data_IF_492531860193
#
_entry.id   IF_492531860193
#
_cell.length_a   1.000
_cell.length_b   1.000
_cell.length_c   1.000
_cell.angle_alpha   90.00
_cell.angle_beta   90.00
_cell.angle_gamma   90.00
#
_symmetry.space_group_name_H-M   'P 1'
#
loop_
_entity.id
_entity.type
_entity.pdbx_description
1 polymer ?
#
# COMPACT_ATOMS: atom_id res chain seq x y z
N UNK A 1 7.49 -8.77 13.75
CA UNK A 1 6.44 -8.97 13.20
C UNK A 1 6.89 -8.62 12.14
N UNK A 2 7.10 -8.63 10.93
CA UNK A 2 8.05 -8.22 9.74
C UNK A 2 6.91 -8.39 8.53
N UNK A 3 6.43 -7.20 8.48
CA UNK A 3 5.83 -6.57 7.31
C UNK A 3 7.25 -6.68 5.64
N UNK A 4 6.31 -8.07 4.75
CA UNK A 4 7.59 -8.30 4.10
C UNK A 4 7.21 -7.20 2.54
N UNK A 5 8.35 -6.38 2.37
CA UNK A 5 8.49 -5.23 1.48
C UNK A 5 9.19 -6.23 0.54
N UNK A 6 9.09 -6.01 -0.89
CA UNK A 6 9.23 -6.62 -2.12
C UNK A 6 9.50 -5.03 -2.85
N UNK A 7 10.65 -4.17 -3.29
CA UNK A 7 11.26 -3.07 -4.27
C UNK A 7 10.70 -3.83 -5.79
N UNK A 8 10.27 -3.53 -6.44
CA UNK A 8 10.04 -3.38 -7.99
C UNK A 8 9.93 -2.47 -8.82
N UNK A 9 10.56 -1.36 -8.03
CA UNK A 9 11.30 0.18 -8.66
C UNK A 9 11.87 -0.48 -10.27
N UNK A 10 10.90 0.36 -11.67
CA UNK A 10 11.27 0.31 -12.51
C UNK A 10 10.75 2.16 -12.88
N UNK A 11 11.33 2.13 -14.49
CA UNK A 11 11.55 3.36 -14.83
C UNK A 11 10.11 4.21 -15.32
N UNK A 12 9.18 3.20 -15.48
CA UNK A 12 7.68 3.41 -15.56
C UNK A 12 7.29 3.30 -13.85
N UNK A 13 7.83 3.63 -12.98
CA UNK A 13 7.60 3.73 -11.13
C UNK A 13 6.80 5.41 -11.27
N UNK A 14 6.27 5.35 -10.26
CA UNK A 14 5.86 7.15 -10.31
C UNK A 14 7.11 7.38 -8.80
N UNK A 15 6.67 8.90 -9.35
CA UNK A 15 7.64 9.54 -8.83
C UNK A 15 7.79 9.30 -6.94
N UNK A 16 8.75 9.31 -6.32
CA UNK A 16 8.67 9.25 -4.63
C UNK A 16 8.22 10.87 -4.39
N UNK A 17 8.19 12.25 -5.00
CA UNK A 17 8.15 13.22 -4.58
C UNK A 17 6.19 12.99 -4.92
N UNK A 18 5.06 12.32 -5.85
CA UNK A 18 4.34 12.72 -6.11
C UNK A 18 3.35 11.31 -4.97
N UNK A 19 4.24 10.55 -4.48
CA UNK A 19 3.73 9.80 -3.65
C UNK A 19 3.91 10.27 -2.23
N UNK A 20 4.73 11.13 -2.08
CA UNK A 20 5.11 11.74 -0.40
C UNK A 20 3.48 13.13 -0.47
N UNK A 21 2.85 13.63 -1.93
CA UNK A 21 2.43 14.42 -1.68
C UNK A 21 0.96 13.87 -1.30
N UNK A 22 0.94 12.68 -1.27
CA UNK A 22 -0.36 11.83 -1.22
C UNK A 22 -0.72 11.99 0.64
N UNK A 23 0.75 11.64 1.21
CA UNK A 23 0.75 11.72 2.92
C UNK A 23 0.43 13.20 3.17
N UNK A 24 0.94 14.37 2.44
CA UNK A 24 0.53 15.79 2.90
C UNK A 24 -0.83 15.76 2.75
N UNK A 25 -1.93 15.03 1.37
CA UNK A 25 -3.04 15.38 1.48
C UNK A 25 -4.19 14.44 2.48
N UNK A 26 -3.72 13.73 3.11
CA UNK A 26 -4.53 12.69 4.02
C UNK A 26 -4.25 12.74 5.47
N UNK A 27 -3.15 14.13 5.45
CA UNK A 27 -2.18 14.58 6.87
C UNK A 27 -3.47 14.78 8.09
N UNK A 28 -4.71 15.29 7.93
CA UNK A 28 -5.64 15.52 8.34
C UNK A 28 -6.86 14.09 9.06
N UNK A 29 -6.09 13.21 8.85
CA UNK A 29 -7.02 11.91 8.58
C UNK A 29 -7.73 11.04 7.27
N UNK A 30 -7.84 9.86 7.04
CA UNK A 30 -8.66 9.20 5.56
C UNK A 30 -8.64 7.70 6.35
N UNK A 31 -9.26 6.90 5.68
CA UNK A 31 -9.58 5.61 6.35
C UNK A 31 -10.44 4.87 5.24
N UNK A 32 -9.99 4.19 4.47
CA UNK A 32 -10.48 3.63 3.36
C UNK A 32 -10.99 1.80 4.04
N UNK A 33 -12.30 1.74 3.43
CA UNK A 33 -12.70 0.56 3.56
C UNK A 33 -12.68 -0.56 2.36
N UNK A 34 -12.09 -1.99 2.65
CA UNK A 34 -11.97 -2.88 1.38
C UNK A 34 -12.55 -4.49 1.86
N UNK A 35 -13.23 -4.74 0.96
CA UNK A 35 -13.79 -6.17 1.10
C UNK A 35 -13.09 -7.04 0.14
N UNK A 36 -12.64 -8.02 1.06
CA UNK A 36 -11.83 -9.15 0.33
C UNK A 36 -12.57 -10.17 -0.77
N UNK A 37 -14.02 -9.81 -0.93
CA UNK A 37 -14.83 -10.32 -2.13
C UNK A 37 -14.12 -9.34 -3.41
N UNK A 38 -13.56 -8.12 -3.34
CA UNK A 38 -13.06 -7.36 -4.44
C UNK A 38 -11.18 -8.32 -4.57
N UNK A 39 -10.59 -8.18 -5.64
CA UNK A 39 -9.54 -8.43 -5.63
C UNK A 39 -8.59 -7.80 -5.86
N UNK A 40 -9.24 -6.16 -6.55
CA UNK A 40 -7.77 -5.81 -6.33
C UNK A 40 -8.95 -3.97 -5.98
N UNK A 41 -8.36 -3.12 -5.02
CA UNK A 41 -9.01 -1.63 -5.00
C UNK A 41 -7.73 -0.60 -5.13
N UNK A 42 -8.27 0.32 -5.83
CA UNK A 42 -7.60 1.67 -5.61
C UNK A 42 -7.92 2.12 -4.47
N UNK A 43 -6.99 2.66 -3.50
CA UNK A 43 -7.28 3.46 -2.36
C UNK A 43 -7.05 5.21 -2.78
N UNK A 44 -5.93 5.82 -2.62
CA UNK A 44 -6.39 6.67 -2.74
C UNK A 44 -4.60 7.02 -4.41
N UNK A 45 -4.81 8.30 -5.24
CA UNK A 45 -4.25 8.80 -5.97
C UNK A 45 -3.75 9.98 -6.03
N UNK A 46 -2.22 10.37 -6.43
CA UNK A 46 -2.02 11.70 -7.21
C UNK A 46 -0.73 11.69 -7.80
N UNK A 47 -0.98 12.52 -9.11
CA UNK A 47 -0.50 12.62 -9.93
C UNK A 47 0.24 10.88 -10.96
N UNK A 48 1.72 10.83 -10.54
CA UNK A 48 1.66 9.59 -11.14
C UNK A 48 1.86 8.52 -10.28
N UNK A 49 1.28 9.03 -8.60
CA UNK A 49 1.65 8.10 -7.52
C UNK A 49 -0.03 7.41 -7.29
N UNK A 50 -0.27 6.00 -7.51
CA UNK A 50 -1.93 5.63 -7.07
C UNK A 50 -0.77 4.30 -6.15
N UNK A 51 -1.66 3.82 -5.20
CA UNK A 51 -1.91 3.17 -3.68
C UNK A 51 -3.06 2.51 -4.04
N UNK A 52 -2.61 0.88 -4.69
CA UNK A 52 -3.57 -0.14 -4.19
C UNK A 52 -3.75 -0.98 -3.49
N UNK A 53 -5.02 -1.68 -3.05
CA UNK A 53 -5.19 -2.94 -1.94
C UNK A 53 -5.68 -4.30 -2.81
N UNK A 54 -4.61 -5.43 -3.06
CA UNK A 54 -5.33 -6.57 -3.40
C UNK A 54 -5.15 -7.70 -2.39
N UNK A 55 -6.36 -8.47 -2.80
CA UNK A 55 -6.08 -9.55 -1.60
C UNK A 55 -5.38 -10.65 -1.76
N UNK A 56 -4.01 -11.75 -1.22
CA UNK A 56 -3.37 -12.71 -1.17
C UNK A 56 -4.39 -14.12 -1.73
N UNK A 57 -3.85 -14.74 -2.45
CA UNK A 57 -4.78 -15.65 -3.34
C UNK A 57 -6.07 -16.68 -2.04
N UNK A 58 -5.78 -16.70 -1.43
CA UNK A 58 -6.58 -17.59 -0.36
C UNK A 58 -8.17 -17.90 0.03
N UNK A 59 -9.00 -18.30 -0.44
CA UNK A 59 -10.23 -18.33 0.16
C UNK A 59 -10.41 -18.05 1.54
N UNK A 60 -11.22 -16.72 1.35
CA UNK A 60 -11.51 -16.24 3.14
C UNK A 60 -12.79 -16.14 2.42
N UNK A 61 -14.10 -15.97 3.53
CA UNK A 61 -15.09 -15.45 3.14
C UNK A 61 -14.82 -13.75 3.25
N UNK A 62 -16.02 -13.30 2.52
CA UNK A 62 -16.02 -11.59 2.43
C UNK A 62 -15.44 -11.08 3.97
N UNK A 63 -14.48 -10.61 4.13
CA UNK A 63 -13.95 -9.83 4.83
C UNK A 63 -13.44 -8.44 4.99
N UNK A 64 -14.28 -7.39 5.56
CA UNK A 64 -13.55 -5.91 5.77
C UNK A 64 -12.04 -6.11 6.33
N UNK A 65 -11.08 -4.86 5.36
CA UNK A 65 -10.04 -4.72 5.96
C UNK A 65 -10.10 -2.79 6.00
N UNK A 66 -9.88 -2.21 6.87
CA UNK A 66 -9.78 -1.07 7.49
C UNK A 66 -8.39 -0.78 6.87
N UNK A 67 -7.83 0.34 6.38
CA UNK A 67 -6.60 1.11 6.18
C UNK A 67 -6.62 2.21 6.61
N UNK A 68 -5.92 3.17 7.40
CA UNK A 68 -6.19 4.35 7.80
C UNK A 68 -4.93 4.85 7.41
N UNK A 69 -4.92 5.96 7.22
CA UNK A 69 -3.83 7.23 6.97
C UNK A 69 -2.55 6.82 7.01
N UNK A 70 -2.17 6.73 8.49
CA UNK A 70 -1.18 5.75 8.92
C UNK A 70 0.28 4.69 8.29
N UNK A 71 -1.30 3.77 8.26
CA UNK A 71 -0.44 2.80 7.27
C UNK A 71 0.15 2.97 6.31
N UNK A 72 -0.93 4.33 5.47
CA UNK A 72 -0.11 4.73 3.89
C UNK A 72 0.95 5.23 4.05
N UNK A 73 0.93 6.20 5.29
CA UNK A 73 2.08 6.74 5.29
C UNK A 73 3.02 6.41 5.50
N UNK A 74 3.45 5.09 6.65
CA UNK A 74 4.25 3.53 6.90
C UNK A 74 4.75 3.14 5.37
N UNK A 75 3.53 2.91 4.36
CA UNK A 75 4.56 1.71 3.19
C UNK A 75 4.68 2.88 2.16
N UNK A 76 4.05 4.09 2.11
CA UNK A 76 4.94 5.36 1.27
C UNK A 76 6.52 5.52 1.81
N UNK A 77 6.32 5.69 3.03
CA UNK A 77 8.00 6.21 3.30
C UNK A 77 9.17 4.69 3.26
N UNK A 78 8.35 3.45 3.34
CA UNK A 78 8.94 2.11 3.37
C UNK A 78 9.43 2.11 1.95
N UNK A 79 8.83 2.24 1.01
CA UNK A 79 9.30 1.85 -0.18
C UNK A 79 9.84 2.73 -0.95
N UNK A 80 9.46 4.17 -0.36
CA UNK A 80 10.93 5.48 -1.08
C UNK A 80 12.18 5.15 -0.03
N UNK A 81 12.10 4.58 1.32
CA UNK A 81 13.95 4.67 1.90
C UNK A 81 14.41 3.76 1.15
N UNK A 82 13.63 2.33 0.72
CA UNK A 82 14.17 1.52 -0.47
C UNK A 82 14.37 2.00 -1.53
N UNK A 83 13.69 2.49 -2.13
CA UNK A 83 14.37 3.58 -3.23
C UNK A 83 15.65 4.31 -3.49
N UNK A 84 15.33 5.30 -2.24
CA UNK A 84 16.61 6.22 -2.17
C UNK A 84 17.55 5.96 -1.41
N UNK A 85 17.63 4.46 -0.90
CA UNK A 85 18.55 3.33 -0.21
C UNK A 85 19.52 3.25 -1.51
N UNK A 86 19.33 3.01 -3.00
CA UNK A 86 19.98 2.46 -3.87
C UNK A 86 19.68 3.69 -4.96
N UNK A 87 19.90 5.14 -4.98
CA UNK A 87 19.68 6.20 -5.66
C UNK A 87 18.46 6.39 -6.80
N UNK A 88 17.30 5.64 -6.17
CA UNK A 88 16.45 5.85 -7.32
C UNK A 88 15.34 7.19 -7.01
N UNK A 89 14.74 8.17 -7.97
CA UNK A 89 14.14 8.96 -7.87
C UNK A 89 12.51 8.31 -7.51
N UNK A 90 12.39 7.33 -8.17
CA UNK A 90 11.06 6.39 -8.64
C UNK A 90 10.91 5.53 -7.32
N UNK A 91 9.68 5.33 -6.93
CA UNK A 91 9.74 3.80 -6.46
C UNK A 91 7.93 2.99 -6.86
N UNK A 92 8.71 2.00 -7.14
CA UNK A 92 7.47 0.89 -7.17
C UNK A 92 7.98 -0.49 -6.04
N UNK A 93 6.77 -1.81 -5.80
CA UNK A 93 6.95 -2.23 -4.96
C UNK A 93 5.78 -2.79 -4.23
N UNK A 94 5.67 -3.37 -3.08
CA UNK A 94 4.63 -4.09 -2.17
C UNK A 94 4.88 -4.15 -1.73
N UNK A 95 3.89 -4.01 -0.51
CA UNK A 95 3.94 -4.37 0.98
C UNK A 95 3.27 -5.35 1.79
N UNK A 96 3.56 -6.74 2.11
CA UNK A 96 2.73 -7.15 2.59
C UNK A 96 2.28 -6.68 4.66
N UNK A 97 1.53 -6.96 4.85
CA UNK A 97 0.55 -6.35 5.75
C UNK A 97 -0.19 -7.36 6.51
N UNK A 98 -0.01 -7.46 8.00
CA UNK A 98 -1.22 -8.26 8.51
C UNK A 98 -2.08 -7.20 9.11
N UNK A 99 -3.64 -7.49 8.53
CA UNK A 99 -4.61 -6.35 9.25
C UNK A 99 -4.61 -7.22 10.20
N UNK A 100 -5.07 -6.64 11.37
CA UNK A 100 -5.68 -6.63 12.98
C UNK A 100 -6.89 -6.60 12.69
N UNK A 101 -7.90 -7.44 12.48
CA UNK A 101 -9.37 -7.30 12.89
C UNK A 101 -9.41 -8.36 14.04
N UNK A 102 -10.70 -7.45 15.04
CA UNK A 102 -10.69 -8.01 15.80
C UNK A 102 -12.01 -9.31 16.23
N UNK A 103 -11.95 -9.89 15.38
CA UNK A 103 -12.92 -10.94 15.38
C UNK A 103 -12.50 -12.56 14.79
N UNK A 104 -11.75 -11.94 13.96
CA UNK A 104 -10.31 -13.21 13.66
C UNK A 104 -9.20 -13.12 12.59
N UNK A 105 -8.14 -13.41 13.56
CA UNK A 105 -6.71 -13.52 12.88
C UNK A 105 -6.39 -14.35 12.33
N UNK A 106 -6.62 -13.50 10.87
CA UNK A 106 -6.56 -14.14 9.38
C UNK A 106 -5.76 -13.17 8.70
N UNK A 107 -4.35 -13.70 8.15
CA UNK A 107 -3.06 -12.91 7.54
C UNK A 107 -3.58 -12.56 6.24
N UNK A 108 -4.38 -11.37 5.81
CA UNK A 108 -4.61 -10.83 4.46
C UNK A 108 -3.36 -10.64 3.88
N UNK A 109 -2.79 -11.14 3.51
CA UNK A 109 -1.35 -10.06 2.51
C UNK A 109 -2.18 -9.18 1.62
N UNK A 110 -1.67 -8.43 1.99
CA UNK A 110 -2.20 -6.85 1.01
C UNK A 110 -1.12 -6.48 -0.18
N UNK A 111 -0.87 -6.35 -1.26
CA UNK A 111 -0.06 -5.81 -2.00
C UNK A 111 -0.40 -4.16 -2.09
N UNK A 112 0.88 -3.43 -1.54
CA UNK A 112 0.08 -2.07 -2.31
C UNK A 112 1.45 -1.68 -3.48
N UNK A 113 0.53 -1.49 -4.74
CA UNK A 113 1.57 -1.12 -5.99
C UNK A 113 1.05 -0.28 -6.31
N UNK A 114 2.43 0.86 -6.55
CA UNK A 114 2.62 2.25 -7.52
C UNK A 114 2.41 1.75 -9.03
N UNK A 115 1.33 1.34 -9.64
CA UNK A 115 1.67 1.40 -11.25
C UNK A 115 1.97 2.45 -12.14
N UNK A 116 2.69 1.08 -13.13
CA UNK A 116 2.73 2.23 -14.31
C UNK A 116 2.26 1.82 -15.19
#
# INVERSE_FOLDING_TARGET
NENEIINETSAGSPLIADCRQIIKNISKGATWSYSTAQRHRKLVSHASCALGIERDGGESKAETAKVGNTDVEDIINGLAKLAEKRGDIRMGGKVSMKCQNLVQMRRVKIWFAVYH
#
